data_IF_201263378404
#
_entry.id   IF_201263378404
#
_cell.length_a   1.000
_cell.length_b   1.000
_cell.length_c   1.000
_cell.angle_alpha   90.00
_cell.angle_beta   90.00
_cell.angle_gamma   90.00
#
_symmetry.space_group_name_H-M   'P 1'
#
loop_
_entity.id
_entity.type
_entity.pdbx_description
1 polymer ?
#
# COMPACT_ATOMS: atom_id res chain seq x y z
N UNK A 1 54.47 -7.69 33.90
CA UNK A 1 54.15 -7.56 32.32
C UNK A 1 52.88 -7.74 31.95
N UNK A 2 52.14 -7.12 31.93
CA UNK A 2 50.60 -7.20 32.00
C UNK A 2 50.91 -7.31 30.43
N UNK A 3 50.50 -8.32 29.46
CA UNK A 3 50.17 -8.59 27.97
C UNK A 3 47.92 -7.82 27.32
N UNK A 4 48.88 -6.77 27.07
CA UNK A 4 47.53 -5.89 26.89
C UNK A 4 47.36 -6.67 25.12
N UNK A 5 45.88 -8.10 25.64
CA UNK A 5 45.04 -8.59 24.32
C UNK A 5 44.52 -7.90 23.95
N UNK A 6 45.11 -7.24 22.33
CA UNK A 6 44.75 -6.49 21.73
C UNK A 6 42.93 -7.20 20.87
N UNK A 7 41.86 -6.86 21.52
CA UNK A 7 40.77 -7.32 21.34
C UNK A 7 40.12 -6.78 19.57
N UNK A 8 40.01 -8.04 18.68
CA UNK A 8 39.38 -7.58 17.55
C UNK A 8 38.62 -7.25 17.51
N UNK A 9 37.52 -6.28 17.28
CA UNK A 9 36.46 -6.40 17.08
C UNK A 9 35.83 -7.24 16.10
N UNK A 10 34.41 -7.74 16.85
CA UNK A 10 33.69 -8.74 16.34
C UNK A 10 33.66 -8.45 14.52
N UNK A 11 34.21 -8.97 13.38
CA UNK A 11 33.69 -8.76 12.27
C UNK A 11 32.39 -9.15 11.93
N UNK A 12 31.24 -8.62 11.84
CA UNK A 12 29.62 -8.84 11.66
C UNK A 12 30.02 -9.04 9.69
N UNK A 13 29.62 -10.33 9.88
CA UNK A 13 29.32 -10.47 8.46
C UNK A 13 28.27 -10.12 7.69
N UNK A 14 28.08 -9.73 5.96
CA UNK A 14 27.40 -8.78 5.53
C UNK A 14 25.75 -9.47 5.77
N UNK A 15 25.95 -10.92 6.04
CA UNK A 15 24.41 -11.39 5.79
C UNK A 15 24.04 -11.68 7.42
N UNK A 16 24.51 -11.48 8.53
CA UNK A 16 24.47 -10.67 9.99
C UNK A 16 24.03 -9.55 9.88
N UNK A 17 24.53 -8.58 9.31
CA UNK A 17 24.15 -7.07 9.25
C UNK A 17 23.07 -7.01 8.53
N UNK A 18 22.70 -7.72 7.23
CA UNK A 18 21.42 -7.45 6.93
C UNK A 18 20.48 -7.90 7.11
N UNK A 19 20.43 -9.04 8.29
CA UNK A 19 19.65 -10.04 8.66
C UNK A 19 18.88 -8.81 10.10
N UNK A 20 19.84 -8.40 10.67
CA UNK A 20 20.15 -7.38 11.59
C UNK A 20 19.16 -5.99 11.25
N UNK A 21 19.46 -5.73 10.10
CA UNK A 21 18.78 -4.51 9.79
C UNK A 21 17.48 -4.57 9.15
N UNK A 22 17.30 -5.92 8.73
CA UNK A 22 15.81 -6.31 8.13
C UNK A 22 14.94 -6.27 9.75
N UNK A 23 15.20 -7.36 10.71
CA UNK A 23 14.60 -7.44 11.80
C UNK A 23 14.22 -5.81 12.17
N UNK A 24 15.02 -5.53 12.56
CA UNK A 24 14.97 -3.61 12.97
C UNK A 24 13.60 -2.99 11.93
N UNK A 25 14.02 -2.79 10.76
CA UNK A 25 12.60 -2.56 10.10
C UNK A 25 12.03 -3.09 10.04
N UNK A 26 11.35 -4.60 10.11
CA UNK A 26 10.38 -5.12 10.31
C UNK A 26 9.76 -5.18 11.40
N UNK A 27 10.36 -4.80 12.79
CA UNK A 27 9.90 -4.12 13.90
C UNK A 27 8.85 -2.53 14.14
N UNK A 28 9.91 -1.80 13.36
CA UNK A 28 9.94 -0.40 12.93
C UNK A 28 8.50 -0.18 12.25
N UNK A 29 8.09 -0.76 11.30
CA UNK A 29 6.92 -1.30 10.26
C UNK A 29 5.71 -1.63 11.29
N UNK A 30 6.14 -2.47 11.76
CA UNK A 30 5.23 -3.14 12.89
C UNK A 30 4.46 -2.10 13.48
N UNK A 31 5.23 -1.26 14.63
CA UNK A 31 5.29 -0.45 15.36
C UNK A 31 4.39 0.81 14.62
N UNK A 32 4.51 1.51 13.62
CA UNK A 32 3.80 2.13 12.83
C UNK A 32 2.24 1.96 12.65
N UNK A 33 2.29 0.59 13.17
CA UNK A 33 0.67 0.12 13.14
C UNK A 33 0.21 0.26 11.47
N UNK A 34 0.61 0.63 10.06
CA UNK A 34 0.10 0.30 9.21
C UNK A 34 0.84 -0.41 8.27
N UNK A 35 1.77 -1.17 8.70
CA UNK A 35 2.14 -2.53 7.94
C UNK A 35 1.09 -4.11 7.58
N UNK A 36 1.04 -3.97 6.42
CA UNK A 36 -0.21 -4.67 6.21
C UNK A 36 0.20 -6.10 6.51
N UNK A 37 1.10 -6.70 6.62
CA UNK A 37 1.24 -8.13 7.25
C UNK A 37 1.68 -8.28 8.59
N UNK A 38 1.19 -7.08 9.19
CA UNK A 38 0.85 -7.32 10.62
C UNK A 38 -0.36 -8.61 10.85
N UNK A 39 -0.42 -9.02 12.03
CA UNK A 39 -1.61 -10.14 12.06
C UNK A 39 -3.06 -8.92 12.95
N UNK A 40 -2.56 -8.32 13.36
CA UNK A 40 -3.51 -7.02 14.25
C UNK A 40 -3.96 -6.13 13.46
N UNK A 41 -3.18 -6.33 12.01
CA UNK A 41 -3.93 -5.16 11.05
C UNK A 41 -5.20 -5.05 10.62
N UNK A 42 -6.12 -6.05 10.04
CA UNK A 42 -7.61 -5.95 10.46
C UNK A 42 -8.93 -5.65 11.46
N UNK A 43 -8.12 -5.76 12.67
CA UNK A 43 -8.66 -5.14 13.76
C UNK A 43 -8.33 -3.33 13.47
N UNK A 44 -7.40 -3.19 13.22
CA UNK A 44 -6.54 -1.74 13.56
C UNK A 44 -7.47 -1.03 12.92
N UNK A 45 -7.92 -1.50 11.08
CA UNK A 45 -8.46 -0.85 10.11
C UNK A 45 -9.82 -0.63 10.67
N UNK A 46 -10.74 -1.80 11.16
CA UNK A 46 -11.99 -1.48 11.25
C UNK A 46 -12.05 -0.23 13.04
N UNK A 47 -10.91 -0.63 13.62
CA UNK A 47 -11.10 0.36 14.57
C UNK A 47 -10.98 1.94 14.40
N UNK A 48 -9.93 2.15 13.57
CA UNK A 48 -9.05 3.49 13.24
C UNK A 48 -9.57 4.15 12.25
N UNK A 49 -10.04 3.08 11.04
CA UNK A 49 -9.64 3.77 9.79
C UNK A 49 -10.82 3.48 9.32
N UNK A 50 -11.13 4.44 8.27
CA UNK A 50 -12.39 4.56 7.57
C UNK A 50 -12.51 4.87 6.15
N UNK A 51 -13.02 4.50 5.04
CA UNK A 51 -13.21 5.51 3.56
C UNK A 51 -13.81 6.44 3.42
N UNK A 52 -13.71 7.31 3.09
CA UNK A 52 -14.13 8.65 2.84
C UNK A 52 -13.47 9.47 1.39
N UNK A 53 -14.82 10.09 1.50
CA UNK A 53 -14.61 10.56 -0.74
C UNK A 53 -13.87 11.87 -0.15
N UNK A 54 -12.83 11.57 -0.83
CA UNK A 54 -11.48 13.22 -1.01
C UNK A 54 -12.06 13.60 -2.39
N UNK A 55 -12.56 14.98 -2.01
CA UNK A 55 -12.78 15.22 -3.89
C UNK A 55 -13.21 14.62 -4.81
N UNK A 56 -12.55 13.12 -5.75
CA UNK A 56 -13.19 12.20 -6.59
C UNK A 56 -12.77 11.29 -6.30
N UNK A 57 -12.21 11.09 -5.58
CA UNK A 57 -11.74 9.32 -5.52
C UNK A 57 -12.13 9.07 -3.92
N UNK A 58 -11.92 7.78 -3.35
CA UNK A 58 -12.33 7.30 -2.39
C UNK A 58 -10.75 6.63 -1.40
N UNK A 59 -10.64 7.29 -0.15
CA UNK A 59 -9.20 7.38 0.05
C UNK A 59 -9.25 7.00 1.59
N UNK A 60 -8.45 5.88 1.83
CA UNK A 60 -8.18 5.81 3.40
C UNK A 60 -7.83 6.81 4.52
N UNK A 61 -8.67 7.25 5.44
CA UNK A 61 -8.45 7.93 6.36
C UNK A 61 -8.39 7.67 7.85
N UNK A 62 -7.97 8.56 8.40
CA UNK A 62 -8.58 7.83 10.01
C UNK A 62 -9.45 8.32 10.60
N UNK A 63 -10.51 7.46 11.04
CA UNK A 63 -11.80 8.21 11.81
C UNK A 63 -11.68 9.30 12.53
N UNK A 64 -10.97 9.66 13.37
CA UNK A 64 -10.55 10.79 14.13
C UNK A 64 -10.22 11.98 13.20
N UNK A 65 -9.51 12.08 11.96
CA UNK A 65 -8.94 13.00 11.29
C UNK A 65 -10.88 13.60 10.38
N UNK A 66 -11.75 12.31 10.02
CA UNK A 66 -12.65 12.46 9.43
C UNK A 66 -14.00 13.30 10.54
N UNK A 67 -14.27 12.88 11.52
CA UNK A 67 -14.43 13.33 12.84
C UNK A 67 -14.58 14.72 12.97
N UNK A 68 -13.77 15.18 13.08
CA UNK A 68 -12.53 16.31 13.24
C UNK A 68 -12.96 17.16 11.78
N UNK A 69 -12.96 17.13 10.79
CA UNK A 69 -13.38 17.19 9.63
C UNK A 69 -14.92 18.02 9.59
N UNK A 70 -15.93 16.81 9.74
CA UNK A 70 -16.99 16.94 10.19
C UNK A 70 -18.05 17.98 10.71
N UNK A 71 -16.80 17.94 12.11
CA UNK A 71 -17.22 18.74 13.27
C UNK A 71 -16.68 20.45 13.01
N UNK A 72 -15.60 20.34 11.91
CA UNK A 72 -15.56 21.84 11.76
C UNK A 72 -16.34 22.25 10.76
N UNK A 73 -16.76 21.40 9.79
CA UNK A 73 -17.37 21.77 8.67
C UNK A 73 -19.30 22.35 9.36
N UNK A 74 -19.71 21.17 10.85
CA UNK A 74 -20.62 22.23 11.03
C UNK A 74 -21.04 22.99 11.83
N UNK A 75 -19.64 23.41 12.57
CA UNK A 75 -19.58 24.78 13.32
C UNK A 75 -19.49 25.65 11.82
N UNK A 76 -19.23 25.46 11.13
CA UNK A 76 -19.18 26.56 9.83
C UNK A 76 -20.48 26.84 9.28
N UNK A 77 -20.98 25.86 9.21
CA UNK A 77 -22.57 26.23 8.62
C UNK A 77 -23.41 26.63 10.16
N UNK A 78 -22.97 26.87 11.05
CA UNK A 78 -23.79 27.22 12.33
C UNK A 78 -23.35 28.61 12.48
N UNK A 79 -22.10 29.31 12.29
CA UNK A 79 -21.60 30.47 12.55
C UNK A 79 -21.73 31.35 11.10
N UNK A 80 -22.59 31.21 10.27
CA UNK A 80 -23.16 32.12 8.72
C UNK A 80 -23.79 34.02 9.32
N UNK A 81 -22.86 34.02 10.21
CA UNK A 81 -23.17 35.38 10.63
C UNK A 81 -22.33 36.63 9.57
N UNK A 82 -22.98 37.33 9.40
CA UNK A 82 -21.90 38.24 8.65
C UNK A 82 -20.36 38.65 9.43
N UNK A 83 -19.52 38.21 9.19
CA UNK A 83 -18.34 39.06 9.82
C UNK A 83 -17.22 38.24 10.54
N UNK A 84 -17.88 37.08 10.63
CA UNK A 84 -16.90 35.76 11.80
C UNK A 84 -15.95 35.54 10.87
N UNK A 85 -14.49 35.53 11.21
CA UNK A 85 -13.61 34.73 10.62
C UNK A 85 -13.73 33.09 10.20
N UNK A 86 -13.86 33.09 8.54
CA UNK A 86 -13.93 31.18 8.47
C UNK A 86 -13.17 30.44 9.49
N UNK A 87 -14.18 28.92 10.08
CA UNK A 87 -13.43 28.55 10.73
C UNK A 87 -12.42 27.67 10.31
N UNK A 88 -11.39 27.09 10.99
CA UNK A 88 -10.40 25.99 10.49
C UNK A 88 -11.05 25.37 9.92
N UNK A 89 -10.78 24.82 8.62
CA UNK A 89 -11.41 23.24 8.46
C UNK A 89 -9.81 22.38 8.58
N UNK A 90 -9.57 21.55 9.34
CA UNK A 90 -8.41 20.43 9.56
C UNK A 90 -8.74 19.92 8.40
N UNK A 91 -6.89 19.38 7.91
CA UNK A 91 -6.76 18.70 6.68
C UNK A 91 -7.23 17.17 7.07
N UNK A 92 -7.70 16.49 5.85
CA UNK A 92 -7.53 14.99 6.59
C UNK A 92 -6.34 14.66 6.60
N UNK A 93 -5.94 13.34 7.17
CA UNK A 93 -4.98 12.53 7.42
C UNK A 93 -5.09 10.91 6.60
N UNK A 94 -4.62 11.37 5.47
CA UNK A 94 -4.41 10.23 4.64
C UNK A 94 -3.36 9.10 5.30
N UNK A 95 -3.79 7.57 4.54
CA UNK A 95 -3.07 6.90 5.74
C UNK A 95 -2.16 6.38 4.51
N UNK A 96 -0.93 5.74 4.79
CA UNK A 96 -0.31 5.42 4.31
C UNK A 96 0.20 3.57 4.95
N UNK A 97 -0.48 3.44 4.08
CA UNK A 97 -0.38 1.45 3.95
C UNK A 97 1.10 0.84 3.16
N UNK A 98 2.00 0.14 4.00
CA UNK A 98 3.22 -0.52 3.65
C UNK A 98 3.13 -1.57 3.54
N UNK A 99 4.18 -2.50 2.49
CA UNK A 99 4.40 -3.64 2.53
C UNK A 99 5.56 -3.92 1.87
N UNK A 100 6.41 -5.23 2.23
CA UNK A 100 7.91 -5.53 1.45
C UNK A 100 7.36 -6.69 0.42
N UNK A 101 8.01 -6.16 -0.27
CA UNK A 101 8.10 -7.24 -1.51
C UNK A 101 9.22 -7.41 -2.17
N UNK A 102 9.24 -8.17 -3.15
CA UNK A 102 10.37 -8.33 -4.15
C UNK A 102 9.79 -8.04 -5.35
N UNK A 103 10.77 -7.07 -5.81
CA UNK A 103 10.61 -6.75 -7.62
C UNK A 103 10.86 -7.71 -8.14
N UNK A 104 10.00 -8.39 -8.81
CA UNK A 104 10.35 -9.27 -10.11
C UNK A 104 11.27 -8.53 -11.29
N UNK A 105 12.06 -9.32 -11.80
CA UNK A 105 13.06 -9.37 -12.77
C UNK A 105 12.22 -9.53 -14.09
N UNK A 106 11.24 -10.01 -14.00
CA UNK A 106 10.55 -10.45 -15.37
C UNK A 106 9.41 -9.66 -15.88
N UNK A 107 8.74 -8.75 -14.99
CA UNK A 107 7.92 -7.93 -14.89
C UNK A 107 8.48 -6.55 -14.76
N UNK A 108 9.39 -6.45 -15.34
CA UNK A 108 10.08 -4.32 -14.95
C UNK A 108 9.99 -4.18 -16.46
N UNK A 109 8.55 -3.19 -16.10
CA UNK A 109 8.10 -2.29 -17.53
C UNK A 109 9.49 -1.19 -17.87
N UNK A 110 10.35 -0.87 -16.99
CA UNK A 110 11.35 -0.33 -17.04
C UNK A 110 12.13 -0.38 -16.35
N UNK A 111 13.64 -1.08 -17.31
CA UNK A 111 14.49 -1.20 -16.24
C UNK A 111 15.15 0.10 -15.67
N UNK A 112 16.36 0.20 -14.37
CA UNK A 112 16.52 1.04 -13.31
C UNK A 112 17.14 2.24 -13.85
N UNK A 113 18.09 1.73 -14.87
CA UNK A 113 18.94 2.22 -15.73
C UNK A 113 18.49 2.93 -17.22
N UNK A 114 16.85 3.08 -17.30
CA UNK A 114 16.30 3.78 -18.32
C UNK A 114 16.87 5.54 -18.63
N UNK A 115 17.59 6.15 -17.68
CA UNK A 115 18.21 7.43 -17.60
C UNK A 115 16.65 8.62 -17.94
N UNK A 116 15.63 8.46 -16.76
CA UNK A 116 14.47 8.97 -16.87
C UNK A 116 15.08 10.32 -16.17
N UNK A 117 14.90 11.39 -16.64
CA UNK A 117 15.72 12.79 -16.26
C UNK A 117 14.56 13.58 -15.84
N UNK A 118 13.18 13.00 -15.81
CA UNK A 118 11.77 13.72 -15.69
C UNK A 118 11.20 13.99 -17.14
N UNK A 119 10.41 14.63 -16.88
CA UNK A 119 9.41 14.69 -18.30
C UNK A 119 10.19 15.83 -19.06
N UNK A 120 10.37 15.51 -20.38
CA UNK A 120 11.45 16.30 -21.19
C UNK A 120 10.37 16.14 -23.03
N UNK A 121 10.62 16.97 -23.87
CA UNK A 121 9.90 17.26 -24.66
C UNK A 121 9.90 15.88 -25.74
N UNK A 122 10.49 14.97 -25.74
CA UNK A 122 10.32 13.52 -26.18
C UNK A 122 9.72 12.73 -25.59
N UNK A 123 9.73 12.59 -24.36
CA UNK A 123 9.00 12.04 -23.29
C UNK A 123 8.23 12.37 -22.51
N UNK A 124 7.47 13.41 -23.05
CA UNK A 124 6.13 14.33 -22.11
C UNK A 124 5.23 13.33 -21.85
N UNK A 125 4.90 11.84 -23.08
CA UNK A 125 3.94 11.06 -22.68
C UNK A 125 3.77 10.15 -21.64
N UNK A 126 5.20 10.46 -21.12
CA UNK A 126 5.61 9.68 -19.57
C UNK A 126 5.20 9.68 -18.57
N UNK A 127 4.93 11.30 -18.14
CA UNK A 127 4.88 12.24 -17.06
C UNK A 127 4.11 11.56 -16.02
N UNK A 128 2.88 10.96 -16.91
CA UNK A 128 2.13 10.34 -15.86
C UNK A 128 1.65 8.87 -15.86
N UNK A 129 3.20 8.16 -16.48
CA UNK A 129 3.16 6.81 -16.44
C UNK A 129 3.57 6.11 -14.70
N UNK A 130 2.93 5.81 -14.41
CA UNK A 130 2.81 4.92 -13.07
C UNK A 130 3.38 3.74 -13.10
N UNK A 131 4.84 3.94 -13.12
CA UNK A 131 5.38 2.66 -12.73
C UNK A 131 5.05 1.16 -12.22
N UNK A 132 4.20 0.68 -13.19
CA UNK A 132 3.81 -0.63 -12.42
C UNK A 132 4.43 -1.45 -12.36
N UNK A 133 4.84 -2.24 -11.10
CA UNK A 133 6.29 -3.29 -11.19
C UNK A 133 4.94 -4.72 -10.55
N UNK A 134 5.47 -5.69 -10.50
CA UNK A 134 4.96 -6.83 -10.02
C UNK A 134 5.86 -7.32 -9.06
N UNK A 135 5.13 -7.28 -7.76
CA UNK A 135 5.83 -7.56 -6.32
C UNK A 135 5.49 -9.22 -6.25
N UNK A 136 6.61 -9.70 -5.76
CA UNK A 136 6.98 -11.52 -5.48
C UNK A 136 7.00 -11.14 -3.99
N UNK A 137 6.77 -12.91 -3.72
CA UNK A 137 7.63 -12.96 -2.27
C UNK A 137 8.69 -12.34 -1.88
N UNK A 138 9.30 -12.11 -1.11
CA UNK A 138 10.46 -12.00 -0.29
C UNK A 138 11.31 -12.85 -0.11
N UNK A 139 12.56 -13.05 -0.84
CA UNK A 139 12.99 -14.33 -0.57
C UNK A 139 13.79 -14.04 1.01
N UNK A 140 14.13 -13.20 1.52
CA UNK A 140 14.64 -13.66 2.65
C UNK A 140 13.78 -13.76 4.13
N UNK A 141 14.65 -14.28 4.81
CA UNK A 141 13.95 -14.99 5.71
C UNK A 141 12.82 -14.41 6.31
N UNK A 142 13.19 -13.04 7.07
CA UNK A 142 12.77 -11.90 7.83
C UNK A 142 11.38 -11.49 6.89
N UNK A 143 11.57 -11.50 5.76
CA UNK A 143 10.02 -10.87 5.45
C UNK A 143 9.40 -12.39 4.61
N UNK A 144 10.01 -12.83 3.83
CA UNK A 144 9.18 -14.07 3.61
C UNK A 144 8.07 -15.17 4.22
N UNK A 145 7.88 -14.52 5.66
CA UNK A 145 6.74 -15.23 6.10
C UNK A 145 5.75 -14.26 6.07
N UNK A 146 5.92 -13.39 6.42
CA UNK A 146 5.19 -12.15 6.24
C UNK A 146 4.11 -11.72 4.85
N UNK A 147 5.05 -12.43 3.74
CA UNK A 147 4.00 -12.07 2.75
C UNK A 147 2.42 -13.01 2.41
N UNK A 148 2.19 -14.03 2.94
CA UNK A 148 1.04 -14.67 2.63
C UNK A 148 -0.30 -13.63 3.48
N UNK A 149 0.20 -13.54 4.57
CA UNK A 149 -0.64 -12.41 5.91
C UNK A 149 -0.96 -11.05 4.93
N UNK A 150 0.08 -10.61 4.60
CA UNK A 150 -0.68 -9.09 3.54
C UNK A 150 -0.69 -9.48 2.42
N UNK A 151 -0.84 -10.21 1.41
CA UNK A 151 -1.64 -10.85 0.20
C UNK A 151 -3.33 -11.07 1.05
N UNK A 152 -3.39 -11.59 2.28
CA UNK A 152 -4.46 -11.84 3.01
C UNK A 152 -4.90 -10.44 3.30
N UNK A 153 -4.72 -9.93 3.91
CA UNK A 153 -4.79 -8.45 4.26
C UNK A 153 -5.28 -7.51 3.22
N UNK A 154 -4.51 -7.32 2.09
CA UNK A 154 -4.90 -6.20 1.16
C UNK A 154 -5.79 -6.90 0.06
N UNK A 155 -6.11 -8.57 0.18
CA UNK A 155 -7.73 -8.98 -0.45
C UNK A 155 -8.74 -8.01 0.59
N UNK A 156 -8.71 -8.57 1.27
CA UNK A 156 -9.74 -7.68 2.78
C UNK A 156 -9.30 -6.51 2.83
N UNK A 157 -8.95 -5.46 2.69
CA UNK A 157 -8.64 -3.94 1.94
C UNK A 157 -9.74 -4.11 0.49
N UNK A 158 -9.39 -4.72 -0.03
CA UNK A 158 -9.61 -4.60 -1.53
C UNK A 158 -11.77 -4.77 -1.37
N UNK A 159 -11.73 -5.66 -0.77
CA UNK A 159 -13.59 -6.01 -0.27
C UNK A 159 -14.00 -5.02 0.52
N UNK A 160 -13.52 -4.42 1.41
CA UNK A 160 -14.01 -3.42 2.34
C UNK A 160 -13.96 -2.30 1.55
N UNK A 161 -13.29 -1.89 0.42
CA UNK A 161 -13.25 -0.47 -0.56
C UNK A 161 -14.03 -0.66 -1.31
N UNK A 162 -14.56 -1.70 -1.69
CA UNK A 162 -15.50 -1.35 -3.25
C UNK A 162 -17.37 -0.54 -2.72
N UNK A 163 -17.12 0.57 -3.19
CA UNK A 163 -18.36 1.14 -3.78
C UNK A 163 -19.52 0.08 -3.83
N UNK A 164 -20.99 -0.11 -3.14
CA UNK A 164 -21.91 -0.79 -3.05
C UNK A 164 -21.91 -1.15 -4.86
N UNK A 165 -21.62 -2.56 -5.34
CA UNK A 165 -22.16 -2.65 -6.59
C UNK A 165 -21.10 -2.73 -7.53
N UNK A 166 -19.62 -2.45 -7.16
CA UNK A 166 -18.59 -2.27 -8.07
C UNK A 166 -17.49 -3.31 -8.18
N UNK A 167 -17.66 -4.14 -8.92
CA UNK A 167 -16.56 -5.23 -8.75
C UNK A 167 -15.37 -5.19 -9.61
N UNK A 168 -14.90 -4.55 -10.15
CA UNK A 168 -14.20 -4.13 -10.96
C UNK A 168 -12.32 -3.57 -9.92
N UNK A 169 -12.04 -4.67 -9.19
CA UNK A 169 -11.28 -4.43 -8.95
C UNK A 169 -9.64 -4.25 -9.64
N UNK A 170 -8.71 -2.98 -10.30
CA UNK A 170 -7.55 -3.07 -10.51
C UNK A 170 -6.45 -2.18 -9.79
N UNK A 171 -4.95 -3.29 -10.55
CA UNK A 171 -3.84 -2.66 -10.09
C UNK A 171 -3.04 -3.44 -8.50
N UNK A 172 -4.10 -4.14 -7.69
CA UNK A 172 -3.20 -5.25 -6.75
C UNK A 172 -2.83 -6.47 -6.68
N UNK A 173 -3.24 -7.37 -7.45
CA UNK A 173 -3.03 -8.68 -7.72
C UNK A 173 -3.02 -9.34 -9.36
N UNK A 174 -3.47 -8.12 -10.06
CA UNK A 174 -3.38 -8.70 -11.90
C UNK A 174 -1.33 -9.41 -11.42
N UNK A 175 -1.73 -10.99 -11.71
CA UNK A 175 -0.51 -11.56 -12.32
C UNK A 175 -0.93 -11.32 -13.78
N UNK A 176 0.01 -10.97 -14.15
CA UNK A 176 0.56 -10.83 -15.70
C UNK A 176 -0.21 -12.18 -16.53
N UNK A 177 -1.39 -12.27 -16.72
CA UNK A 177 -1.96 -13.56 -17.01
C UNK A 177 -1.42 -13.59 -18.72
N UNK A 178 -0.43 -14.79 -18.49
CA UNK A 178 -0.58 -15.50 -19.74
C UNK A 178 -1.43 -15.64 -20.77
N UNK A 179 -1.16 -15.19 -22.28
CA UNK A 179 -1.94 -15.34 -23.17
C UNK A 179 -2.71 -16.61 -22.90
N UNK A 180 -2.31 -18.03 -22.56
CA UNK A 180 -3.34 -18.82 -22.37
C UNK A 180 -4.39 -18.83 -20.96
N UNK A 181 -3.50 -17.76 -20.11
CA UNK A 181 -4.86 -17.56 -19.08
C UNK A 181 -5.51 -16.57 -19.03
N UNK A 182 -5.50 -15.33 -19.76
CA UNK A 182 -6.55 -14.72 -20.54
C UNK A 182 -8.08 -15.76 -21.28
N UNK A 183 -7.29 -16.76 -22.20
CA UNK A 183 -8.31 -16.71 -23.05
C UNK A 183 -9.27 -17.70 -21.63
N UNK A 184 -8.83 -18.83 -20.97
CA UNK A 184 -9.51 -18.95 -19.82
C UNK A 184 -10.37 -18.12 -19.17
N UNK A 185 -9.72 -17.05 -19.08
CA UNK A 185 -10.50 -16.24 -17.78
C UNK A 185 -11.94 -15.64 -18.55
N UNK A 186 -11.47 -15.13 -20.01
CA UNK A 186 -12.84 -14.99 -21.24
C UNK A 186 -13.84 -15.81 -21.20
N UNK A 187 -13.12 -17.38 -21.33
CA UNK A 187 -14.46 -18.36 -21.43
C UNK A 187 -14.64 -19.00 -20.09
N UNK A 188 -14.14 -18.56 -19.01
CA UNK A 188 -15.16 -18.67 -17.28
C UNK A 188 -16.15 -17.56 -17.13
N UNK A 189 -16.62 -16.50 -17.76
CA UNK A 189 -17.28 -15.93 -18.03
C UNK A 189 -18.46 -15.80 -18.85
N UNK A 190 -18.48 -16.83 -19.58
CA UNK A 190 -19.17 -16.80 -20.81
C UNK A 190 -20.76 -18.22 -20.37
N UNK A 191 -20.24 -19.06 -19.35
CA UNK A 191 -20.81 -20.19 -18.67
C UNK A 191 -21.77 -19.82 -17.66
N UNK A 192 -22.12 -18.84 -17.12
CA UNK A 192 -22.68 -18.24 -16.22
C UNK A 192 -24.14 -17.32 -16.43
N UNK A 193 -24.56 -17.28 -17.97
CA UNK A 193 -25.69 -16.31 -18.24
C UNK A 193 -26.37 -17.38 -19.25
N UNK A 194 -27.20 -17.97 -18.44
CA UNK A 194 -27.84 -18.69 -19.26
C UNK A 194 -28.46 -20.25 -18.70
N UNK A 195 -29.45 -20.18 -17.57
CA UNK A 195 -30.59 -20.94 -17.52
C UNK A 195 -31.18 -20.22 -16.21
N UNK A 196 -31.95 -19.18 -16.12
CA UNK A 196 -33.41 -19.16 -15.77
C UNK A 196 -34.44 -18.82 -16.64
N UNK A 197 -35.51 -20.11 -17.21
CA UNK A 197 -36.92 -19.96 -17.72
C UNK A 197 -37.54 -20.95 -17.06
#
# INVERSE_FOLDING_TARGET
MASLATREPPSITPAEFLQNRFSVTRENLIAERLYISDVAFRDTIKEKLTWARVRHEETLVTKASLEALQAAQKAAQETDVEGSTPPHIPPLDVVNLSIVVEITTEDFWMTSCGLWKGPNRGCNAFSDMKLTCTGAKPTHAVFSPDYPTAIGNLKYLMDIAATEGFNNKKGLLAVGLSNEQKVNAELGNVYHNGNNS
#
